data_IF_232274287768
#
_entry.id   IF_232274287768
#
_cell.length_a   1.000
_cell.length_b   1.000
_cell.length_c   1.000
_cell.angle_alpha   90.00
_cell.angle_beta   90.00
_cell.angle_gamma   90.00
#
_symmetry.space_group_name_H-M   'P 1'
#
loop_
_entity.id
_entity.type
_entity.pdbx_description
1 polymer ?
#
# COMPACT_ATOMS: atom_id res chain seq x y z
N UNK A 1 9.55 -10.68 -32.84
CA UNK A 1 7.97 -11.07 -33.02
C UNK A 1 6.99 -9.89 -32.90
N UNK A 2 6.48 -9.42 -33.62
CA UNK A 2 5.69 -9.36 -33.56
C UNK A 2 4.75 -8.70 -31.79
N UNK A 3 4.71 -7.51 -31.49
CA UNK A 3 4.09 -7.13 -30.35
C UNK A 3 3.00 -7.97 -29.97
N UNK A 4 1.97 -8.00 -30.80
CA UNK A 4 0.74 -9.08 -30.97
C UNK A 4 1.12 -10.24 -30.15
N UNK A 5 2.07 -10.54 -30.87
CA UNK A 5 1.95 -12.52 -30.99
C UNK A 5 2.73 -12.30 -29.16
N UNK A 6 3.10 -11.27 -28.76
CA UNK A 6 3.80 -11.58 -26.81
C UNK A 6 2.38 -11.30 -26.64
N UNK A 7 1.61 -10.25 -27.02
CA UNK A 7 0.65 -10.04 -25.95
C UNK A 7 -0.90 -11.34 -26.22
N UNK A 8 -0.99 -12.08 -27.33
CA UNK A 8 -1.98 -13.15 -27.11
C UNK A 8 -1.43 -13.83 -26.70
N UNK A 9 0.02 -14.45 -26.33
CA UNK A 9 0.82 -15.38 -25.72
C UNK A 9 0.80 -15.00 -24.09
N UNK A 10 1.09 -13.91 -23.70
CA UNK A 10 0.56 -13.42 -22.18
C UNK A 10 -0.83 -13.50 -21.98
N UNK A 11 -1.87 -13.08 -22.81
CA UNK A 11 -3.15 -13.48 -22.60
C UNK A 11 -3.72 -14.41 -22.05
N UNK A 12 -2.66 -16.22 -23.09
CA UNK A 12 -3.36 -17.06 -23.30
C UNK A 12 -2.74 -17.76 -21.41
N UNK A 13 -1.40 -17.10 -21.16
CA UNK A 13 -0.94 -17.57 -20.16
C UNK A 13 -2.07 -17.05 -18.81
N UNK A 14 -2.16 -15.72 -18.84
CA UNK A 14 -3.25 -15.21 -18.01
C UNK A 14 -4.57 -16.49 -18.14
N UNK A 15 -5.07 -16.47 -18.75
CA UNK A 15 -6.25 -17.51 -19.34
C UNK A 15 -6.31 -18.66 -18.29
N UNK A 16 -5.11 -19.34 -18.98
CA UNK A 16 -4.34 -20.86 -18.49
C UNK A 16 -4.54 -20.79 -16.83
N UNK A 17 -4.37 -19.69 -16.14
CA UNK A 17 -3.67 -19.40 -15.04
C UNK A 17 -5.03 -18.96 -13.90
N UNK A 18 -5.83 -18.14 -14.27
CA UNK A 18 -6.93 -17.33 -13.88
C UNK A 18 -7.47 -17.87 -12.70
N UNK A 19 -8.01 -19.25 -12.37
CA UNK A 19 -8.21 -19.81 -11.02
C UNK A 19 -6.96 -19.97 -9.89
N UNK A 20 -5.71 -19.87 -10.60
CA UNK A 20 -4.60 -20.24 -9.73
C UNK A 20 -4.51 -18.62 -9.32
N UNK A 21 -4.48 -18.03 -9.89
CA UNK A 21 -3.92 -16.39 -9.42
C UNK A 21 -5.29 -15.49 -8.88
N UNK A 22 -6.91 -15.88 -8.92
CA UNK A 22 -7.95 -15.53 -8.07
C UNK A 22 -7.73 -16.38 -6.90
N UNK A 23 -7.59 -17.22 -6.85
CA UNK A 23 -7.37 -18.16 -5.70
C UNK A 23 -6.30 -17.76 -4.49
N UNK A 24 -4.88 -17.71 -4.75
CA UNK A 24 -3.89 -16.90 -4.25
C UNK A 24 -4.34 -15.34 -4.11
N UNK A 25 -4.77 -15.07 -4.88
CA UNK A 25 -5.40 -13.53 -4.83
C UNK A 25 -6.08 -13.45 -3.53
N UNK A 26 -7.09 -14.17 -3.15
CA UNK A 26 -8.16 -14.22 -2.20
C UNK A 26 -7.42 -14.72 -0.91
N UNK A 27 -6.50 -15.68 -0.48
CA UNK A 27 -5.57 -15.76 0.25
C UNK A 27 -4.82 -14.79 0.69
N UNK A 28 -4.07 -14.05 -0.10
CA UNK A 28 -3.77 -12.82 0.39
C UNK A 28 -4.57 -11.64 0.90
N UNK A 29 -5.60 -11.85 0.02
CA UNK A 29 -6.72 -10.53 0.53
C UNK A 29 -6.62 -11.43 2.10
N UNK A 30 -7.85 -12.60 2.56
CA UNK A 30 -7.54 -12.62 4.05
C UNK A 30 -6.33 -12.30 4.36
N UNK A 31 -4.99 -13.03 4.57
CA UNK A 31 -3.92 -12.74 5.09
C UNK A 31 -4.02 -10.90 5.34
N UNK A 32 -3.87 -10.17 4.24
CA UNK A 32 -4.38 -8.41 4.93
C UNK A 32 -5.05 -8.16 5.97
N UNK A 33 -6.38 -9.13 5.74
CA UNK A 33 -7.42 -8.27 6.45
C UNK A 33 -6.59 -9.02 8.05
N UNK A 34 -6.70 -10.39 8.37
CA UNK A 34 -6.13 -11.07 9.33
C UNK A 34 -4.94 -10.05 10.20
N UNK A 35 -4.03 -9.72 9.37
CA UNK A 35 -2.78 -8.84 9.36
C UNK A 35 -3.27 -7.60 10.34
N UNK A 36 -4.40 -6.84 9.42
CA UNK A 36 -4.74 -5.79 9.87
C UNK A 36 -6.05 -5.39 11.15
N UNK A 37 -6.46 -6.83 11.59
CA UNK A 37 -6.71 -6.55 12.33
C UNK A 37 -6.47 -7.36 14.09
N UNK A 38 -5.07 -7.76 13.41
CA UNK A 38 -4.08 -8.14 14.44
C UNK A 38 -2.94 -7.16 14.87
N UNK A 39 -2.90 -6.14 14.03
CA UNK A 39 -2.16 -4.78 14.19
C UNK A 39 -3.16 -3.85 14.95
N UNK A 40 -4.87 -3.89 14.57
CA UNK A 40 -4.99 -2.92 15.40
C UNK A 40 -5.56 -3.74 16.49
N UNK A 41 -5.79 -4.18 17.16
CA UNK A 41 -6.05 -5.18 18.45
C UNK A 41 -4.78 -5.16 19.85
N UNK A 42 -3.64 -5.25 18.63
CA UNK A 42 -2.19 -5.59 19.79
C UNK A 42 -1.67 -4.30 19.97
N UNK A 43 -1.60 -3.23 18.61
CA UNK A 43 -0.61 -1.97 19.03
C UNK A 43 -1.63 -0.93 18.54
N UNK A 44 -3.16 -1.01 18.64
CA UNK A 44 -3.81 0.41 18.77
C UNK A 44 -4.53 -0.01 19.82
N UNK A 45 -4.85 -1.07 21.01
CA UNK A 45 -5.49 -0.73 22.06
C UNK A 45 -5.24 0.09 23.11
N UNK A 46 -3.99 0.52 23.48
CA UNK A 46 -3.86 1.54 23.68
C UNK A 46 -4.42 2.79 23.55
N UNK A 47 -4.27 3.19 21.99
CA UNK A 47 -5.14 4.51 21.54
C UNK A 47 -6.81 3.95 21.52
N UNK A 48 -7.25 3.16 21.41
CA UNK A 48 -8.96 2.96 21.72
C UNK A 48 -8.86 3.30 23.49
N UNK A 49 -8.44 2.61 24.26
CA UNK A 49 -8.01 3.53 25.94
C UNK A 49 -8.36 4.51 26.24
N UNK A 50 -7.16 4.83 25.70
CA UNK A 50 -7.07 6.66 25.85
C UNK A 50 -8.27 7.43 24.67
N UNK A 51 -8.71 7.04 23.57
CA UNK A 51 -9.45 7.47 23.12
C UNK A 51 -10.81 7.43 23.73
N UNK A 52 -11.23 6.50 24.05
CA UNK A 52 -12.68 6.27 25.23
C UNK A 52 -12.19 7.38 26.48
N UNK A 53 -11.48 7.31 27.37
CA UNK A 53 -10.96 7.73 28.28
C UNK A 53 -11.17 9.67 27.57
N UNK A 54 -10.85 9.88 26.47
CA UNK A 54 -10.45 11.17 26.09
C UNK A 54 -12.30 12.04 26.24
N UNK A 55 -12.93 10.88 25.54
CA UNK A 55 -14.31 11.01 25.00
C UNK A 55 -15.13 11.22 26.48
N UNK A 56 -14.98 10.28 27.10
CA UNK A 56 -15.27 10.93 28.87
C UNK A 56 -15.50 12.28 29.14
N UNK A 57 -13.94 13.06 29.14
CA UNK A 57 -13.44 13.95 29.52
C UNK A 57 -13.99 15.09 28.34
N UNK A 58 -13.95 15.34 26.92
CA UNK A 58 -14.16 15.96 26.22
C UNK A 58 -16.18 16.44 26.20
N UNK A 59 -16.85 15.65 26.73
CA UNK A 59 -17.81 15.28 27.19
C UNK A 59 -18.61 16.36 27.87
N UNK A 60 -17.30 16.60 28.91
CA UNK A 60 -17.58 17.38 30.09
C UNK A 60 -17.67 18.85 29.39
N UNK A 61 -18.71 19.66 30.71
CA UNK A 61 -18.55 21.18 29.88
C UNK A 61 -17.24 21.44 30.83
N UNK A 62 -16.55 22.46 30.03
CA UNK A 62 -14.98 22.91 30.58
C UNK A 62 -15.46 24.03 31.25
N UNK A 63 -13.75 24.61 32.54
CA UNK A 63 -14.23 25.91 33.19
C UNK A 63 -13.21 26.97 32.25
N UNK A 64 -13.48 28.06 32.07
CA UNK A 64 -13.01 29.28 31.54
C UNK A 64 -12.97 30.30 32.37
N UNK A 65 -11.60 31.30 32.62
CA UNK A 65 -11.60 32.36 32.61
C UNK A 65 -10.58 33.49 32.44
N UNK A 66 -10.68 34.71 32.41
CA UNK A 66 -9.71 35.70 31.60
C UNK A 66 -8.49 36.52 32.71
N UNK A 67 -7.71 37.01 31.74
CA UNK A 67 -6.90 37.46 32.64
C UNK A 67 -6.08 38.79 31.24
N UNK A 68 -5.63 39.29 31.84
CA UNK A 68 -4.83 40.61 30.85
C UNK A 68 -3.57 40.35 31.68
N UNK A 69 -2.32 40.23 31.06
CA UNK A 69 -1.20 39.70 31.39
C UNK A 69 0.15 41.43 30.61
N UNK A 70 0.40 41.96 31.44
CA UNK A 70 0.84 43.05 30.69
C UNK A 70 2.36 43.02 31.52
N UNK A 71 3.49 43.45 30.80
CA UNK A 71 4.82 43.74 31.15
C UNK A 71 5.08 44.83 31.45
N UNK A 72 6.40 45.16 32.36
CA UNK A 72 6.41 46.47 33.09
C UNK A 72 6.00 47.77 32.84
N UNK A 73 6.86 47.73 30.94
CA UNK A 73 6.55 48.76 30.04
C UNK A 73 4.99 49.65 29.61
N UNK A 74 3.96 48.67 30.23
CA UNK A 74 2.74 48.60 29.82
C UNK A 74 1.88 48.10 28.58
N UNK A 75 2.86 46.93 28.39
CA UNK A 75 2.67 46.88 26.87
C UNK A 75 2.18 45.22 27.56
N UNK A 76 1.08 45.11 26.18
CA UNK A 76 0.36 43.37 26.59
C UNK A 76 1.35 42.47 26.33
N UNK A 77 1.61 41.52 27.36
CA UNK A 77 2.35 39.88 26.96
C UNK A 77 1.43 39.23 25.74
N UNK A 78 2.04 38.62 25.06
CA UNK A 78 1.87 38.38 23.36
C UNK A 78 1.53 36.94 23.37
N UNK A 79 2.18 36.20 23.96
CA UNK A 79 2.35 34.79 23.26
C UNK A 79 1.92 33.71 24.00
N UNK A 80 0.72 33.43 24.30
CA UNK A 80 -0.31 32.51 24.76
C UNK A 80 0.20 30.90 24.74
N UNK A 81 1.09 30.21 23.86
CA UNK A 81 1.77 29.34 24.14
C UNK A 81 2.86 28.94 25.04
N UNK A 82 2.83 29.78 25.87
CA UNK A 82 4.24 29.75 27.12
C UNK A 82 3.23 29.05 27.99
N UNK A 83 2.13 29.71 28.48
CA UNK A 83 1.36 29.11 29.42
C UNK A 83 0.60 27.78 29.14
N UNK A 84 0.39 27.15 27.57
CA UNK A 84 -0.12 26.31 27.13
C UNK A 84 0.96 25.14 28.19
N UNK A 85 2.13 25.22 27.29
CA UNK A 85 3.32 24.27 27.61
C UNK A 85 3.73 24.40 29.08
N UNK A 86 3.57 25.45 29.86
CA UNK A 86 3.78 25.54 31.30
C UNK A 86 2.90 24.63 32.34
N UNK A 87 1.78 25.06 31.61
CA UNK A 87 0.25 24.51 32.30
C UNK A 87 -0.01 22.72 31.97
N UNK A 88 0.75 22.14 31.40
CA UNK A 88 0.51 20.59 30.84
C UNK A 88 2.05 20.59 31.28
N UNK A 89 3.27 21.27 31.89
CA UNK A 89 4.09 20.41 32.31
C UNK A 89 3.83 19.19 33.45
N UNK A 90 4.47 18.58 34.03
CA UNK A 90 4.64 17.04 34.64
C UNK A 90 4.43 18.47 36.14
N UNK A 91 5.53 19.04 36.17
CA UNK A 91 5.55 19.43 37.71
C UNK A 91 4.58 20.06 38.44
N UNK A 92 3.91 20.96 37.61
CA UNK A 92 3.01 21.91 37.39
C UNK A 92 1.87 21.53 37.39
N UNK A 93 1.40 20.42 36.60
CA UNK A 93 0.35 19.14 36.79
C UNK A 93 -0.13 18.71 37.68
N UNK A 94 1.27 18.07 38.45
CA UNK A 94 1.93 17.63 39.82
C UNK A 94 1.00 18.29 41.08
N UNK A 95 1.72 19.69 41.16
CA UNK A 95 1.38 20.47 42.55
C UNK A 95 -0.29 21.10 42.11
N UNK A 96 -1.24 21.16 41.34
CA UNK A 96 -2.34 21.33 40.99
C UNK A 96 -2.94 20.12 40.90
N UNK A 97 -2.84 18.77 41.42
CA UNK A 97 -3.38 17.88 41.33
C UNK A 97 -3.24 17.51 42.72
N UNK A 98 -2.09 18.02 43.72
CA UNK A 98 -1.61 17.96 45.24
C UNK A 98 -2.91 19.12 45.98
N UNK A 99 -2.80 20.45 44.80
CA UNK A 99 -3.80 21.37 45.55
C UNK A 99 -5.41 21.10 45.49
N UNK A 100 -5.58 20.49 44.44
CA UNK A 100 -7.01 20.38 44.17
C UNK A 100 -7.24 18.49 44.81
N UNK A 101 -6.71 17.73 44.60
CA UNK A 101 -7.29 16.45 45.01
C UNK A 101 -7.77 15.79 43.49
N UNK A 102 -7.58 16.45 42.65
CA UNK A 102 -8.46 16.23 41.53
C UNK A 102 -7.01 14.71 40.21
N UNK A 103 -7.33 14.16 40.26
CA UNK A 103 -6.05 13.28 39.13
C UNK A 103 -6.39 13.47 38.04
N UNK A 104 -5.47 14.34 36.94
CA UNK A 104 -5.69 14.35 35.77
C UNK A 104 -4.73 14.65 34.23
N UNK A 105 -3.75 14.00 35.52
CA UNK A 105 -2.29 13.83 34.01
C UNK A 105 -2.35 12.58 33.38
N UNK A 106 -3.71 11.83 33.59
CA UNK A 106 -4.28 10.47 32.30
C UNK A 106 -4.73 11.69 31.31
N UNK A 107 -5.16 12.46 31.38
CA UNK A 107 -5.99 13.18 29.87
C UNK A 107 -4.91 13.70 29.07
N UNK A 108 -3.67 14.21 29.93
CA UNK A 108 -2.54 14.80 29.00
C UNK A 108 -1.70 13.44 28.71
N UNK A 109 -2.05 12.87 28.85
CA UNK A 109 -0.64 10.95 28.34
C UNK A 109 -2.09 10.53 27.74
N UNK A 110 -2.74 10.54 27.59
CA UNK A 110 -4.19 10.16 26.57
C UNK A 110 -3.85 11.02 25.51
N UNK A 111 -3.67 12.45 25.43
CA UNK A 111 -3.59 13.22 24.42
C UNK A 111 -2.08 13.02 23.44
N UNK A 112 -1.19 12.86 24.57
CA UNK A 112 0.18 12.19 23.90
C UNK A 112 0.27 10.42 23.17
N UNK A 113 -0.50 9.82 23.85
CA UNK A 113 -0.62 8.84 23.28
C UNK A 113 -1.31 8.39 21.85
N UNK A 114 -2.63 9.24 21.31
CA UNK A 114 -3.06 10.11 20.51
C UNK A 114 -2.01 10.85 19.84
N UNK A 115 -0.94 11.03 19.76
CA UNK A 115 0.18 11.90 19.28
C UNK A 115 -0.60 13.44 18.72
N UNK A 116 -1.77 13.73 19.72
CA UNK A 116 -2.52 15.19 19.88
C UNK A 116 -1.50 16.12 20.80
N UNK A 117 -0.81 16.18 19.68
CA UNK A 117 0.80 17.12 20.15
C UNK A 117 0.25 18.55 19.98
N UNK A 118 0.61 19.42 21.32
CA UNK A 118 0.14 21.65 21.02
C UNK A 118 0.54 21.63 19.98
N UNK A 119 -0.64 22.31 18.73
CA UNK A 119 -0.24 22.67 17.49
C UNK A 119 -0.95 23.91 17.15
N UNK A 120 -0.50 24.77 16.23
CA UNK A 120 -2.02 25.91 15.98
C UNK A 120 -3.26 25.68 15.63
N UNK A 121 -3.22 24.38 15.15
CA UNK A 121 -4.55 23.45 15.22
C UNK A 121 -4.93 22.50 15.96
N UNK A 122 -4.48 22.81 17.42
CA UNK A 122 -4.66 21.88 18.36
C UNK A 122 -4.25 22.29 19.62
N UNK A 123 -4.79 23.13 20.55
CA UNK A 123 -4.22 23.38 21.84
C UNK A 123 -4.10 22.51 23.24
N UNK A 124 -5.06 21.57 22.97
CA UNK A 124 -4.72 20.29 24.13
C UNK A 124 -6.01 21.03 25.61
N UNK A 125 -6.51 19.93 26.12
CA UNK A 125 -7.40 19.79 27.41
C UNK A 125 -7.05 21.17 28.10
N UNK A 126 -6.05 21.51 28.38
CA UNK A 126 -5.62 22.97 29.21
C UNK A 126 -4.76 23.90 28.21
N UNK A 127 -5.68 25.04 27.87
CA UNK A 127 -5.05 26.17 26.95
C UNK A 127 -5.62 27.72 27.47
N UNK A 128 -4.39 28.09 26.82
CA UNK A 128 -4.56 29.85 26.88
C UNK A 128 -4.91 30.52 25.80
N UNK A 129 -5.81 31.19 24.85
CA UNK A 129 -6.19 31.83 24.35
C UNK A 129 -5.55 33.34 24.33
N UNK A 130 -5.56 33.69 23.53
CA UNK A 130 -5.45 35.49 23.23
C UNK A 130 -6.47 35.97 22.40
N UNK A 131 -7.71 36.72 22.39
CA UNK A 131 -8.29 37.72 21.97
C UNK A 131 -7.52 38.98 21.14
N UNK A 132 -7.57 39.03 19.77
CA UNK A 132 -6.64 39.30 19.08
C UNK A 132 -7.19 40.66 19.31
N UNK A 133 -8.57 40.74 19.33
CA UNK A 133 -9.07 42.41 19.54
C UNK A 133 -8.66 42.92 20.72
N UNK A 134 -9.15 42.65 22.27
CA UNK A 134 -8.65 43.11 23.13
C UNK A 134 -7.38 42.69 23.85
N UNK A 135 -6.61 41.91 23.61
CA UNK A 135 -5.26 41.22 23.96
C UNK A 135 -5.80 40.48 25.40
N UNK A 136 -6.72 40.50 25.75
CA UNK A 136 -7.03 39.43 26.68
C UNK A 136 -6.97 37.59 26.54
N UNK A 137 -6.46 37.08 27.60
CA UNK A 137 -6.13 35.74 27.51
C UNK A 137 -7.28 35.42 28.84
N UNK A 138 -7.76 34.48 27.71
CA UNK A 138 -8.90 33.31 27.38
C UNK A 138 -8.37 32.10 28.28
N UNK A 139 -8.77 31.39 29.30
CA UNK A 139 -7.89 29.92 29.96
C UNK A 139 -8.84 29.02 29.85
N UNK A 140 -9.05 28.38 29.52
CA UNK A 140 -9.68 27.29 29.50
C UNK A 140 -9.21 25.58 29.85
N UNK A 141 -10.26 25.11 30.68
CA UNK A 141 -9.66 23.74 31.33
C UNK A 141 -10.83 22.60 31.01
N UNK A 142 -10.46 21.57 30.50
CA UNK A 142 -11.26 20.80 30.28
C UNK A 142 -10.31 19.27 30.19
N UNK A 143 -10.11 19.10 31.52
CA UNK A 143 -9.12 17.84 31.51
C UNK A 143 -9.87 16.56 32.75
N UNK A 144 -10.85 17.38 33.74
CA UNK A 144 -11.62 16.66 34.76
C UNK A 144 -12.73 16.19 34.03
N UNK A 145 -13.17 14.99 35.08
CA UNK A 145 -14.18 14.11 34.84
C UNK A 145 -15.82 14.60 34.94
N UNK A 146 -15.91 15.78 35.36
CA UNK A 146 -16.55 16.63 35.29
C UNK A 146 -16.71 17.66 35.79
N UNK A 147 -17.90 18.78 35.41
CA UNK A 147 -17.16 20.29 35.55
C UNK A 147 -16.97 20.80 36.49
N UNK A 148 -16.97 20.76 37.67
CA UNK A 148 -16.97 20.58 39.05
C UNK A 148 -15.48 20.63 39.26
N UNK A 149 -14.78 19.35 38.35
CA UNK A 149 -13.40 19.40 38.99
C UNK A 149 -12.68 20.01 37.93
N UNK A 150 -13.16 20.64 36.35
CA UNK A 150 -12.82 21.63 35.41
C UNK A 150 -12.63 23.07 36.29
N UNK A 151 -13.66 23.42 37.17
CA UNK A 151 -13.64 24.62 37.68
C UNK A 151 -12.69 24.55 38.64
N UNK A 152 -12.61 23.47 39.99
CA UNK A 152 -11.50 23.40 40.55
C UNK A 152 -9.78 23.34 40.21
N UNK A 153 -9.83 23.14 39.33
CA UNK A 153 -8.20 22.95 38.07
C UNK A 153 -7.96 24.14 37.69
N UNK A 154 -8.87 24.79 37.06
CA UNK A 154 -9.14 26.22 36.98
C UNK A 154 -9.35 27.42 37.94
N UNK A 155 -9.62 27.29 39.33
CA UNK A 155 -9.29 27.93 39.78
C UNK A 155 -7.96 27.86 40.47
N UNK A 156 -7.21 26.39 40.40
CA UNK A 156 -5.84 26.31 40.91
C UNK A 156 -4.83 27.22 39.98
N UNK A 157 -5.04 27.05 38.99
CA UNK A 157 -4.07 27.40 37.33
C UNK A 157 -4.54 29.16 37.84
N UNK A 158 -5.76 29.70 38.04
CA UNK A 158 -5.82 31.13 38.29
C UNK A 158 -5.13 31.61 39.94
N UNK A 159 -5.23 30.71 40.19
CA UNK A 159 -3.89 31.40 41.57
C UNK A 159 -3.01 31.40 41.96
N UNK A 160 -1.87 30.42 41.18
CA UNK A 160 -0.63 30.34 40.41
C UNK A 160 -0.46 31.48 39.99
N UNK A 161 -1.64 31.59 38.63
CA UNK A 161 -1.30 32.78 37.76
C UNK A 161 -1.46 34.13 38.75
N UNK A 162 -1.99 34.51 39.81
CA UNK A 162 -2.21 35.60 40.53
C UNK A 162 -1.28 35.33 41.67
N UNK A 163 -0.74 34.24 42.16
CA UNK A 163 0.64 34.15 43.38
C UNK A 163 1.95 34.96 42.26
N UNK A 164 1.90 34.55 40.85
CA UNK A 164 3.14 35.16 40.53
C UNK A 164 4.76 34.76 40.35
N UNK A 165 3.96 33.06 40.91
CA UNK A 165 5.36 32.32 40.93
C UNK A 165 6.02 31.81 39.78
N UNK A 166 4.74 32.19 38.73
CA UNK A 166 5.52 31.51 37.13
C UNK A 166 6.80 32.12 36.59
N UNK A 167 7.71 31.34 36.87
CA UNK A 167 9.37 31.69 36.41
C UNK A 167 9.66 32.47 34.91
N UNK A 168 8.43 32.45 33.71
CA UNK A 168 8.74 33.62 32.55
C UNK A 168 8.01 34.57 32.86
N UNK A 169 7.43 34.67 34.18
CA UNK A 169 6.43 36.24 34.42
C UNK A 169 6.98 37.19 35.12
N UNK A 170 8.32 37.22 35.36
CA UNK A 170 8.99 37.89 36.24
C UNK A 170 8.92 39.46 35.31
N UNK A 171 8.26 40.49 36.04
CA UNK A 171 7.80 41.92 35.97
C UNK A 171 6.58 41.53 35.42
N UNK A 172 6.18 40.93 35.14
CA UNK A 172 4.64 40.60 34.31
C UNK A 172 3.63 41.10 35.46
N UNK A 173 2.34 41.89 35.25
CA UNK A 173 1.50 41.95 35.81
C UNK A 173 0.26 40.88 35.47
N UNK A 174 -0.94 40.16 36.05
CA UNK A 174 -1.63 39.92 35.87
C UNK A 174 -2.64 40.78 36.74
N UNK A 175 -4.25 40.71 35.80
CA UNK A 175 -5.28 41.18 36.49
C UNK A 175 -6.64 40.42 35.60
N UNK A 176 -6.97 39.42 36.87
CA UNK A 176 -8.21 38.34 36.45
C UNK A 176 -9.24 39.25 36.47
N UNK A 177 -9.79 39.74 35.03
CA UNK A 177 -11.18 40.06 34.48
C UNK A 177 -12.13 39.40 34.36
N UNK A 178 -12.05 38.17 34.59
CA UNK A 178 -13.33 37.00 35.39
C UNK A 178 -12.44 35.74 35.73
N UNK A 179 -13.28 35.20 37.19
CA UNK A 179 -13.25 34.53 37.47
C UNK A 179 -13.75 32.86 36.89
N UNK A 180 -12.91 32.28 37.16
CA UNK A 180 -13.56 30.55 36.87
C UNK A 180 -14.77 30.92 36.92
N UNK A 181 -15.20 30.11 35.37
CA UNK A 181 -16.75 29.50 35.72
C UNK A 181 -16.64 28.69 34.88
N UNK A 182 -18.18 27.95 35.24
CA UNK A 182 -18.24 26.70 34.75
C UNK A 182 -18.50 27.30 33.15
N UNK A 183 -18.63 26.72 32.52
CA UNK A 183 -19.02 26.77 30.73
C UNK A 183 -17.84 27.57 29.71
N UNK A 184 -17.95 27.31 28.64
CA UNK A 184 -17.22 27.98 27.18
C UNK A 184 -17.77 29.49 27.59
N UNK A 185 -16.41 30.23 27.80
CA UNK A 185 -16.19 31.88 27.46
C UNK A 185 -16.04 32.12 25.90
N UNK A 186 -15.17 30.64 25.38
CA UNK A 186 -14.85 31.45 24.11
C UNK A 186 -15.53 31.13 22.72
N UNK A 187 -15.97 32.01 21.64
CA UNK A 187 -16.55 31.23 20.52
C UNK A 187 -15.95 30.02 20.20
N UNK A 188 -16.44 28.73 20.54
CA UNK A 188 -15.84 27.64 19.26
C UNK A 188 -16.25 27.31 18.36
N UNK A 189 -16.59 28.73 17.65
CA UNK A 189 -16.77 28.64 16.38
C UNK A 189 -15.54 29.19 15.24
N UNK A 190 -14.93 30.14 16.38
CA UNK A 190 -13.84 30.94 15.80
C UNK A 190 -12.62 29.99 16.67
N UNK A 191 -12.33 29.27 17.64
CA UNK A 191 -10.91 28.47 17.65
C UNK A 191 -11.53 27.15 17.61
N UNK A 192 -11.48 26.93 16.26
CA UNK A 192 -11.73 25.27 15.72
C UNK A 192 -10.70 24.22 16.85
N UNK A 193 -9.78 25.14 16.54
CA UNK A 193 -8.36 24.19 17.95
C UNK A 193 -8.63 23.65 19.16
N UNK A 194 -9.95 23.76 19.55
CA UNK A 194 -9.81 23.66 21.12
C UNK A 194 -10.45 21.87 20.58
N UNK A 195 -9.87 21.10 21.76
CA UNK A 195 -10.08 19.28 21.60
C UNK A 195 -11.80 19.34 22.00
N UNK A 196 -12.79 18.76 21.23
CA UNK A 196 -14.02 18.24 21.26
C UNK A 196 -13.79 16.87 21.10
N UNK A 197 -15.46 16.43 21.22
CA UNK A 197 -15.74 14.73 20.82
C UNK A 197 -15.44 14.82 19.45
N UNK A 198 -15.33 15.45 18.37
CA UNK A 198 -14.89 15.88 17.29
C UNK A 198 -14.11 15.54 16.66
N UNK A 199 -12.87 15.78 17.49
CA UNK A 199 -11.55 16.16 17.29
C UNK A 199 -10.87 14.00 16.98
N UNK A 200 -11.66 13.28 18.58
CA UNK A 200 -11.27 11.99 18.57
C UNK A 200 -12.02 11.03 17.84
N UNK A 201 -13.04 11.76 16.27
CA UNK A 201 -13.76 10.93 15.32
C UNK A 201 -12.65 9.69 14.43
N UNK A 202 -11.70 10.84 14.37
CA UNK A 202 -10.19 9.79 13.46
C UNK A 202 -9.98 8.73 14.10
N UNK A 203 -9.79 8.33 15.34
CA UNK A 203 -9.38 7.28 16.06
C UNK A 203 -10.18 5.98 16.41
N UNK A 204 -11.61 6.49 16.01
CA UNK A 204 -12.61 5.52 16.55
C UNK A 204 -13.10 4.37 15.23
N UNK A 205 -12.12 4.61 14.05
CA UNK A 205 -12.22 3.82 12.81
C UNK A 205 -11.98 2.33 12.94
N UNK A 206 -12.52 1.36 13.66
CA UNK A 206 -12.35 0.08 13.53
C UNK A 206 -13.57 -0.34 12.76
N UNK A 207 -14.20 0.74 11.91
CA UNK A 207 -15.51 0.64 10.76
C UNK A 207 -14.86 -0.40 10.24
N UNK A 208 -16.33 -1.70 9.61
CA UNK A 208 -16.14 -2.62 8.90
C UNK A 208 -16.25 -2.14 7.74
N UNK A 209 -15.97 -0.74 7.15
CA UNK A 209 -15.69 -0.66 5.44
C UNK A 209 -14.09 -0.66 5.54
N UNK A 210 -13.15 -0.26 6.94
CA UNK A 210 -11.67 -0.30 6.95
C UNK A 210 -11.51 -1.59 5.95
N UNK A 211 -11.97 -2.07 7.08
CA UNK A 211 -11.63 -4.48 7.08
C UNK A 211 -12.28 -4.44 5.00
N UNK A 212 -12.99 -4.06 4.90
CA UNK A 212 -13.07 -3.99 3.47
C UNK A 212 -12.38 -3.36 2.61
N UNK A 213 -11.94 -1.95 2.64
CA UNK A 213 -10.85 -1.66 2.08
C UNK A 213 -9.35 -2.17 2.05
N UNK A 214 -9.50 -2.28 3.00
CA UNK A 214 -7.91 -3.01 2.81
C UNK A 214 -8.07 -4.83 2.12
N UNK A 215 -9.26 -5.72 2.28
CA UNK A 215 -9.53 -6.33 1.36
C UNK A 215 -9.19 -6.45 0.27
N UNK A 216 -9.67 -5.73 -0.33
CA UNK A 216 -9.46 -5.04 -1.93
C UNK A 216 -8.20 -4.87 -2.15
N UNK A 217 -8.00 -4.03 -1.64
CA UNK A 217 -6.35 -3.74 -1.32
C UNK A 217 -5.63 -4.90 -1.47
N UNK A 218 -5.61 -5.62 -0.79
CA UNK A 218 -5.26 -6.87 -0.45
C UNK A 218 -4.65 -7.76 -1.71
N UNK A 219 -6.67 -8.25 -2.36
CA UNK A 219 -6.90 -8.92 -2.94
C UNK A 219 -6.12 -7.92 -4.83
N UNK A 220 -6.30 -7.17 -4.79
CA UNK A 220 -5.45 -6.08 -6.13
C UNK A 220 -3.95 -6.41 -5.92
N UNK A 221 -3.43 -6.02 -4.90
CA UNK A 221 -1.66 -6.49 -4.46
C UNK A 221 -1.75 -8.09 -4.65
N UNK A 222 -2.46 -8.96 -4.45
CA UNK A 222 -1.87 -10.29 -4.41
C UNK A 222 -2.51 -10.92 -5.55
N UNK A 223 -3.43 -10.26 -6.67
CA UNK A 223 -3.41 -10.96 -8.15
C UNK A 223 -2.01 -9.95 -8.60
N UNK A 224 -1.16 -9.16 -8.70
CA UNK A 224 0.22 -8.84 -9.19
C UNK A 224 1.03 -9.72 -8.68
N UNK A 225 1.08 -10.52 -7.20
CA UNK A 225 1.69 -10.65 -6.81
C UNK A 225 2.09 -11.89 -7.17
N UNK A 226 0.95 -12.98 -6.95
CA UNK A 226 0.27 -14.46 -7.94
C UNK A 226 0.94 -14.16 -9.13
N UNK A 227 0.05 -13.46 -9.92
CA UNK A 227 0.76 -13.62 -11.52
C UNK A 227 2.25 -13.38 -10.94
N UNK A 228 2.53 -12.76 -10.48
CA UNK A 228 4.57 -13.11 -10.62
C UNK A 228 4.85 -13.94 -10.40
N UNK A 229 4.20 -14.95 -9.32
CA UNK A 229 4.95 -15.91 -8.95
C UNK A 229 4.65 -17.05 -9.77
N UNK A 230 3.31 -17.20 -10.58
CA UNK A 230 2.95 -18.07 -11.66
C UNK A 230 3.75 -17.76 -12.67
N UNK A 231 4.04 -16.75 -13.52
CA UNK A 231 4.75 -16.50 -14.09
C UNK A 231 6.53 -17.04 -13.77
N UNK A 232 6.85 -16.29 -12.68
CA UNK A 232 8.54 -16.86 -12.54
C UNK A 232 8.51 -18.70 -12.59
N UNK A 233 7.90 -19.25 -11.91
CA UNK A 233 7.15 -20.64 -11.98
C UNK A 233 7.34 -21.11 -13.31
N UNK A 234 6.34 -20.55 -13.69
CA UNK A 234 6.53 -20.97 -15.65
C UNK A 234 7.73 -20.38 -16.45
N UNK A 235 8.70 -19.72 -16.12
CA UNK A 235 9.82 -19.17 -16.92
C UNK A 235 10.76 -20.35 -16.21
N UNK A 236 10.77 -20.99 -15.21
CA UNK A 236 11.67 -22.15 -14.59
C UNK A 236 11.31 -23.65 -15.11
N UNK A 237 10.21 -23.87 -15.60
CA UNK A 237 9.95 -25.42 -16.07
C UNK A 237 10.72 -25.80 -17.29
N UNK A 238 11.21 -26.72 -17.75
CA UNK A 238 12.10 -27.50 -18.91
C UNK A 238 11.18 -27.13 -20.12
N UNK A 239 9.66 -27.39 -19.78
CA UNK A 239 9.55 -27.89 -21.00
C UNK A 239 8.70 -26.18 -21.44
N UNK A 240 8.87 -25.61 -22.78
CA UNK A 240 8.14 -24.99 -23.36
C UNK A 240 6.54 -25.06 -23.20
N UNK A 241 5.73 -23.90 -22.82
CA UNK A 241 4.22 -24.00 -23.82
C UNK A 241 3.76 -22.75 -23.54
N UNK A 242 4.57 -21.59 -23.36
CA UNK A 242 4.08 -20.43 -24.04
C UNK A 242 5.34 -19.80 -25.01
N UNK A 243 5.16 -19.16 -26.04
CA UNK A 243 5.95 -18.33 -26.56
C UNK A 243 7.36 -17.75 -26.30
N UNK A 244 7.19 -16.73 -24.82
CA UNK A 244 7.92 -16.04 -24.61
C UNK A 244 8.56 -16.72 -23.45
N UNK A 245 8.85 -18.26 -23.67
CA UNK A 245 9.57 -18.96 -22.51
C UNK A 245 11.18 -19.35 -23.58
N UNK A 246 11.25 -18.93 -24.53
CA UNK A 246 12.24 -19.22 -25.05
C UNK A 246 12.81 -17.58 -26.02
N UNK A 247 14.42 -17.59 -26.15
CA UNK A 247 14.54 -16.36 -26.86
C UNK A 247 14.53 -16.59 -28.29
N UNK A 248 14.74 -14.90 -29.12
CA UNK A 248 14.35 -15.21 -30.75
C UNK A 248 15.26 -14.22 -31.16
N UNK A 249 15.68 -14.53 -32.25
CA UNK A 249 16.61 -14.20 -32.93
C UNK A 249 15.45 -13.36 -33.96
N UNK A 250 15.72 -11.78 -34.82
CA UNK A 250 14.83 -10.54 -35.08
C UNK A 250 15.00 -11.44 -36.36
N UNK A 251 15.78 -11.97 -37.51
CA UNK A 251 15.61 -13.00 -38.49
C UNK A 251 15.08 -13.66 -38.70
N UNK A 252 14.80 -14.57 -37.87
CA UNK A 252 13.87 -15.79 -37.91
C UNK A 252 12.27 -15.83 -38.16
N UNK A 253 12.03 -16.72 -38.80
CA UNK A 253 10.45 -16.56 -38.91
C UNK A 253 9.62 -17.81 -38.01
N UNK A 254 8.44 -16.83 -37.23
CA UNK A 254 7.85 -17.27 -36.26
C UNK A 254 6.57 -17.34 -36.47
N UNK A 255 5.91 -18.72 -36.20
CA UNK A 255 4.21 -19.16 -36.89
C UNK A 255 3.63 -19.75 -35.23
N UNK A 256 2.66 -19.22 -34.59
CA UNK A 256 1.82 -19.58 -33.95
C UNK A 256 0.83 -20.64 -34.52
N UNK A 257 0.82 -21.71 -34.08
CA UNK A 257 -0.93 -22.12 -34.79
C UNK A 257 -0.94 -22.76 -33.82
N UNK A 258 -2.89 -23.04 -33.34
CA UNK A 258 -3.55 -23.32 -33.00
C UNK A 258 -4.07 -25.48 -32.93
N UNK A 259 -3.49 -26.49 -32.46
CA UNK A 259 -3.29 -27.51 -32.86
C UNK A 259 -4.80 -28.11 -33.52
N UNK A 260 -6.03 -27.43 -32.67
CA UNK A 260 -7.49 -27.98 -32.76
C UNK A 260 -8.53 -27.29 -33.57
N UNK A 261 -7.87 -25.59 -34.13
CA UNK A 261 -9.14 -25.11 -34.63
C UNK A 261 -9.24 -24.88 -36.18
N UNK A 262 -10.45 -25.39 -36.39
CA UNK A 262 -11.05 -25.82 -37.80
C UNK A 262 -10.32 -24.04 -38.86
N UNK A 263 -10.95 -22.89 -37.89
CA UNK A 263 -11.01 -21.89 -38.71
C UNK A 263 -9.52 -21.06 -38.55
N UNK A 264 -8.53 -21.56 -38.37
CA UNK A 264 -6.83 -21.38 -38.25
C UNK A 264 -7.02 -20.77 -39.64
N UNK A 265 -6.48 -19.41 -40.10
CA UNK A 265 -5.91 -18.93 -41.18
C UNK A 265 -4.56 -19.76 -41.97
N UNK A 266 -4.06 -21.03 -41.20
CA UNK A 266 -2.87 -21.66 -41.79
C UNK A 266 -3.32 -22.95 -40.20
N UNK A 267 -3.09 -24.08 -41.20
CA UNK A 267 -2.83 -25.65 -40.50
C UNK A 267 -1.44 -26.21 -40.09
N UNK A 268 -0.86 -26.11 -39.39
CA UNK A 268 0.08 -26.72 -38.71
C UNK A 268 0.69 -27.65 -39.77
N UNK A 269 0.24 -27.84 -41.25
CA UNK A 269 1.01 -28.91 -42.06
C UNK A 269 1.33 -26.87 -43.01
N UNK A 270 0.35 -26.48 -43.52
CA UNK A 270 0.73 -24.88 -44.02
C UNK A 270 1.39 -24.42 -43.31
N UNK A 271 1.43 -23.68 -42.34
CA UNK A 271 2.39 -23.21 -41.65
C UNK A 271 4.24 -23.80 -41.21
N UNK A 272 4.15 -25.16 -41.78
CA UNK A 272 5.70 -25.82 -42.01
C UNK A 272 6.05 -25.36 -43.37
N UNK A 273 5.21 -25.98 -44.61
CA UNK A 273 5.07 -25.85 -46.03
C UNK A 273 5.65 -24.81 -46.55
N UNK A 274 4.86 -23.50 -46.44
CA UNK A 274 5.16 -22.55 -47.22
C UNK A 274 6.11 -21.74 -46.83
N UNK A 275 6.86 -21.28 -47.38
CA UNK A 275 6.57 -21.45 -48.70
C UNK A 275 7.69 -22.22 -49.63
N UNK A 276 7.38 -23.17 -50.51
CA UNK A 276 7.33 -24.10 -51.03
C UNK A 276 9.02 -23.87 -51.57
N UNK A 277 9.89 -24.81 -51.18
CA UNK A 277 11.35 -25.28 -51.58
C UNK A 277 11.60 -26.25 -51.31
N UNK A 278 12.87 -26.50 -52.32
CA UNK A 278 13.53 -27.95 -52.92
C UNK A 278 14.19 -28.82 -51.64
N UNK A 279 14.39 -28.65 -51.01
CA UNK A 279 14.64 -29.27 -49.42
C UNK A 279 14.13 -28.28 -48.31
N UNK A 280 13.53 -29.15 -47.27
CA UNK A 280 13.25 -28.32 -46.40
C UNK A 280 13.71 -29.39 -44.86
N UNK A 281 14.43 -29.09 -43.98
CA UNK A 281 14.91 -30.19 -42.74
C UNK A 281 13.46 -29.39 -41.59
N UNK A 282 13.20 -30.55 -41.23
CA UNK A 282 11.62 -30.44 -40.24
C UNK A 282 12.17 -31.01 -39.19
N UNK A 283 12.43 -30.19 -38.27
CA UNK A 283 13.08 -30.56 -36.73
C UNK A 283 12.06 -30.77 -35.82
N UNK A 284 12.09 -31.76 -34.73
CA UNK A 284 10.61 -31.93 -33.72
C UNK A 284 11.46 -33.17 -32.74
N UNK A 285 11.39 -32.45 -31.49
CA UNK A 285 11.46 -33.50 -30.58
C UNK A 285 10.59 -34.66 -30.37
N UNK A 286 9.53 -34.57 -30.03
CA UNK A 286 8.40 -35.96 -30.25
C UNK A 286 7.78 -35.88 -31.73
N UNK A 287 7.71 -37.06 -31.79
CA UNK A 287 6.66 -37.49 -33.33
C UNK A 287 5.82 -36.38 -33.23
N UNK A 288 5.66 -36.02 -34.52
CA UNK A 288 4.97 -34.96 -35.43
C UNK A 288 3.22 -36.22 -35.65
N UNK A 289 1.98 -35.71 -35.54
CA UNK A 289 1.07 -36.94 -35.50
C UNK A 289 1.10 -37.52 -37.23
N UNK A 290 0.34 -38.86 -36.98
CA UNK A 290 0.47 -39.78 -38.41
C UNK A 290 0.23 -39.26 -40.23
N UNK A 291 -0.19 -38.40 -39.58
CA UNK A 291 -0.71 -37.30 -41.04
C UNK A 291 0.43 -36.34 -41.77
N UNK A 292 1.61 -35.90 -40.78
CA UNK A 292 2.87 -35.76 -41.13
C UNK A 292 3.55 -36.67 -41.58
N UNK A 293 3.73 -37.77 -41.78
CA UNK A 293 4.84 -38.26 -41.64
C UNK A 293 4.65 -39.32 -42.76
N UNK A 294 3.18 -39.72 -43.10
CA UNK A 294 3.02 -40.20 -44.47
C UNK A 294 2.81 -39.36 -46.03
N UNK A 295 4.07 -38.32 -45.86
CA UNK A 295 3.79 -37.86 -47.51
C UNK A 295 5.10 -38.02 -47.77
N UNK A 296 5.17 -39.13 -48.77
CA UNK A 296 6.59 -39.17 -49.48
C UNK A 296 6.57 -38.23 -50.82
N UNK A 297 6.88 -37.06 -50.11
CA UNK A 297 7.64 -35.73 -50.50
C UNK A 297 9.18 -36.03 -50.28
N UNK A 298 9.54 -36.16 -51.89
CA UNK A 298 11.30 -35.83 -51.75
C UNK A 298 12.00 -34.52 -51.07
N UNK A 299 10.90 -33.63 -50.83
CA UNK A 299 11.38 -32.38 -50.81
C UNK A 299 11.42 -32.08 -48.97
N UNK A 300 10.76 -33.17 -48.18
CA UNK A 300 10.76 -33.10 -46.99
C UNK A 300 11.66 -34.28 -46.38
N UNK A 301 12.26 -33.48 -44.89
CA UNK A 301 12.85 -34.65 -44.51
C UNK A 301 12.83 -34.05 -42.56
N UNK A 302 12.54 -35.27 -42.04
CA UNK A 302 12.20 -35.23 -40.56
C UNK A 302 13.37 -35.88 -39.88
N UNK A 303 13.69 -34.82 -38.80
CA UNK A 303 14.84 -35.09 -38.52
C UNK A 303 14.51 -34.44 -36.72
N UNK A 304 14.99 -35.71 -35.87
CA UNK A 304 14.70 -35.60 -34.33
C UNK A 304 15.66 -34.61 -33.66
N UNK A 305 16.97 -34.45 -34.26
CA UNK A 305 18.17 -33.73 -33.88
C UNK A 305 19.23 -33.65 -35.45
N UNK A 306 19.15 -32.10 -35.26
CA UNK A 306 20.59 -31.48 -36.72
C UNK A 306 21.64 -32.22 -35.97
N UNK A 307 22.41 -32.89 -35.00
CA UNK A 307 23.00 -33.10 -34.95
C UNK A 307 24.07 -34.54 -35.23
N UNK A 308 22.82 -35.37 -35.71
CA UNK A 308 22.40 -36.94 -36.11
C UNK A 308 23.18 -36.43 -38.26
N UNK A 309 22.95 -35.83 -38.48
CA UNK A 309 22.93 -35.62 -40.11
C UNK A 309 24.23 -35.84 -39.81
N UNK A 310 24.65 -36.18 -41.56
CA UNK A 310 25.97 -36.68 -41.97
C UNK A 310 26.69 -35.70 -42.66
N UNK A 311 27.80 -35.46 -42.41
CA UNK A 311 28.25 -34.11 -43.20
C UNK A 311 28.70 -34.78 -44.64
N UNK A 312 28.02 -35.53 -45.24
CA UNK A 312 28.09 -35.98 -46.72
C UNK A 312 26.26 -35.41 -47.53
N UNK A 313 25.55 -35.27 -46.65
CA UNK A 313 24.19 -35.20 -46.77
C UNK A 313 23.86 -33.70 -47.69
N UNK A 314 23.02 -33.51 -48.50
CA UNK A 314 22.84 -31.79 -49.37
C UNK A 314 22.16 -30.83 -48.18
N UNK A 315 22.74 -30.14 -47.89
CA UNK A 315 22.27 -28.78 -47.16
C UNK A 315 20.86 -28.31 -47.65
N UNK A 316 20.06 -28.31 -46.46
CA UNK A 316 18.83 -28.04 -46.87
C UNK A 316 18.35 -26.04 -47.38
N UNK A 317 17.60 -25.77 -47.76
CA UNK A 317 17.17 -24.64 -48.19
C UNK A 317 16.52 -23.65 -47.18
N UNK A 318 15.96 -24.67 -46.46
CA UNK A 318 15.09 -23.99 -44.85
C UNK A 318 14.94 -24.49 -44.07
N UNK A 319 15.46 -24.68 -42.58
CA UNK A 319 15.27 -25.38 -41.58
C UNK A 319 14.35 -24.60 -40.87
N UNK A 320 13.25 -25.98 -40.59
CA UNK A 320 11.56 -25.75 -39.83
C UNK A 320 11.59 -26.30 -38.34
N UNK A 321 11.82 -25.28 -37.59
CA UNK A 321 11.74 -25.94 -35.75
C UNK A 321 10.80 -26.24 -35.86
N UNK A 322 9.78 -27.19 -35.15
CA UNK A 322 8.40 -27.08 -34.20
C UNK A 322 8.64 -27.27 -32.85
N UNK A 323 8.10 -26.72 -32.43
CA UNK A 323 7.57 -26.65 -30.73
C UNK A 323 6.54 -26.95 -30.82
N UNK A 324 6.13 -28.22 -29.39
CA UNK A 324 5.20 -28.60 -29.08
C UNK A 324 5.30 -28.19 -27.58
N UNK A 325 3.80 -27.67 -27.29
CA UNK A 325 3.21 -26.98 -26.22
C UNK A 325 3.94 -28.08 -25.11
N UNK A 326 4.12 -28.01 -24.33
CA UNK A 326 4.21 -29.49 -22.59
C UNK A 326 4.99 -30.30 -23.20
N UNK A 327 5.34 -30.43 -24.28
CA UNK A 327 6.19 -31.77 -25.19
C UNK A 327 7.66 -30.95 -25.07
N UNK A 328 7.82 -29.99 -25.74
CA UNK A 328 9.21 -29.34 -26.02
C UNK A 328 10.13 -29.22 -24.95
N UNK A 329 10.86 -29.45 -24.69
CA UNK A 329 12.45 -29.10 -23.80
C UNK A 329 12.85 -27.52 -24.42
N UNK A 330 13.16 -26.74 -23.73
CA UNK A 330 13.89 -25.60 -23.79
C UNK A 330 15.44 -25.59 -24.17
N UNK A 331 16.15 -26.95 -23.20
CA UNK A 331 17.36 -27.19 -23.66
C UNK A 331 17.47 -27.70 -25.44
N UNK A 332 16.56 -28.64 -25.09
CA UNK A 332 16.38 -28.83 -26.61
C UNK A 332 16.54 -28.12 -28.07
N UNK A 333 15.65 -27.00 -27.80
CA UNK A 333 15.11 -26.06 -28.53
C UNK A 333 16.61 -24.98 -28.81
N UNK A 334 16.91 -24.84 -27.49
CA UNK A 334 18.13 -24.05 -27.99
C UNK A 334 19.52 -24.95 -28.23
N UNK A 335 19.49 -26.14 -27.96
CA UNK A 335 20.85 -26.86 -28.98
C UNK A 335 20.39 -26.86 -30.01
N UNK A 336 18.96 -27.06 -30.92
CA UNK A 336 18.58 -27.40 -32.67
C UNK A 336 18.55 -25.32 -32.76
N UNK A 337 18.60 -24.48 -32.18
CA UNK A 337 18.74 -23.26 -32.74
C UNK A 337 20.01 -23.03 -33.12
N UNK A 338 20.96 -22.80 -31.66
CA UNK A 338 22.55 -23.00 -32.11
C UNK A 338 22.80 -23.87 -32.99
N UNK A 339 22.72 -25.05 -33.57
CA UNK A 339 23.22 -25.96 -34.37
C UNK A 339 22.26 -25.59 -35.84
N UNK A 340 21.22 -25.00 -36.06
CA UNK A 340 20.37 -24.49 -37.07
C UNK A 340 21.31 -22.98 -37.55
N UNK A 341 21.81 -21.91 -37.31
CA UNK A 341 22.40 -20.96 -37.23
C UNK A 341 23.65 -21.19 -38.35
N UNK A 342 24.79 -22.81 -37.92
CA UNK A 342 25.68 -22.99 -38.70
C UNK A 342 25.74 -23.68 -40.37
N UNK A 343 24.38 -23.35 -40.47
CA UNK A 343 24.12 -23.84 -41.84
C UNK A 343 23.27 -22.82 -42.73
N UNK A 344 23.73 -21.68 -41.84
CA UNK A 344 23.09 -20.30 -42.50
C UNK A 344 21.98 -20.23 -43.53
N UNK A 345 21.30 -20.67 -43.19
CA UNK A 345 19.76 -20.86 -44.24
C UNK A 345 18.56 -20.53 -43.52
N UNK A 346 18.10 -19.83 -44.09
CA UNK A 346 16.54 -19.33 -43.23
C UNK A 346 16.00 -20.10 -42.69
N UNK A 347 15.55 -19.81 -41.00
CA UNK A 347 14.98 -20.57 -39.95
C UNK A 347 13.12 -20.24 -40.11
N UNK A 348 12.87 -21.02 -39.08
CA UNK A 348 11.27 -21.03 -39.58
C UNK A 348 11.30 -21.90 -37.76
N UNK A 349 9.94 -20.80 -37.03
CA UNK A 349 10.13 -21.93 -35.55
C UNK A 349 8.18 -21.75 -35.56
N UNK A 350 8.07 -23.09 -35.62
CA UNK A 350 6.41 -23.40 -35.50
C UNK A 350 5.90 -23.80 -34.49
N UNK A 351 5.00 -22.97 -33.89
CA UNK A 351 4.60 -23.06 -32.40
C UNK A 351 3.42 -23.69 -32.31
N UNK A 352 3.52 -24.82 -31.78
CA UNK A 352 2.49 -25.83 -32.04
C UNK A 352 1.72 -25.96 -30.21
N UNK A 353 0.18 -25.27 -30.11
CA UNK A 353 -0.25 -25.34 -28.50
C UNK A 353 -1.31 -25.89 -28.57
#
# INVERSE_FOLDING_TARGET
MSLATIINELWRFFKDNIVRILIGALVISVITVGARYFITDILLSDRQEATDYLEEVYTQEPSSFKAVVTIEDGQIFSNPHLFDDYFTAPQVVEAVEEATGIEFQETIDSEKKLELYKTPTFRGSISGVRDNASGVFIFRVLAGKSAEENLAIANAYRDLLASGEIPFMDNQFVDITLEPVIGEVLDTEEYLSLPTVKTLSVYRSNNARSLIVYGVLGFIVGLILISGIVFLQRLRKSKINYAFEYAWDVDDQHILVHSSQEDAVYNVQDAIRIPAVNLRWIVSQSALSEDFENTNDLSERFISKLQKIKSDEQPPKQIVIVVQANHTEKRWLKDQMTMATLYNVPLKLVHVY
#
